data_IF_926262871608
#
_entry.id   IF_926262871608
#
_cell.length_a   1.000
_cell.length_b   1.000
_cell.length_c   1.000
_cell.angle_alpha   90.00
_cell.angle_beta   90.00
_cell.angle_gamma   90.00
#
_symmetry.space_group_name_H-M   'P 1'
#
loop_
_entity.id
_entity.type
_entity.pdbx_description
1 polymer ?
#
# COMPACT_ATOMS: atom_id res chain seq x y z
N UNK A 1 -9.00 15.65 15.30
CA UNK A 1 -10.18 14.40 14.58
C UNK A 1 -9.64 14.10 13.41
N UNK A 2 -9.27 12.86 13.14
CA UNK A 2 -7.78 12.42 12.50
C UNK A 2 -8.84 11.86 11.19
N UNK A 3 -8.78 13.03 10.51
CA UNK A 3 -9.65 12.86 8.98
C UNK A 3 -9.07 11.51 8.26
N UNK A 4 -9.52 10.14 8.16
CA UNK A 4 -9.95 9.08 7.43
C UNK A 4 -9.96 9.49 5.99
N UNK A 5 -9.18 9.25 5.41
CA UNK A 5 -9.39 8.95 3.58
C UNK A 5 -9.65 7.77 3.05
N UNK A 6 -10.60 7.43 2.34
CA UNK A 6 -10.82 6.09 1.59
C UNK A 6 -10.53 6.10 0.47
N UNK A 7 -9.40 5.13 0.68
CA UNK A 7 -8.78 4.40 -0.81
C UNK A 7 -9.13 3.31 -1.04
N UNK A 8 -10.23 3.04 -2.46
CA UNK A 8 -9.78 1.64 -3.21
C UNK A 8 -8.75 1.37 -3.45
N UNK A 9 -7.92 -0.01 -3.23
CA UNK A 9 -6.99 -0.25 -3.96
C UNK A 9 -7.25 -2.25 -4.17
N UNK A 10 -6.59 -2.02 -5.03
CA UNK A 10 -6.66 -3.83 -5.32
C UNK A 10 -6.06 -4.51 -4.61
N UNK A 11 -5.88 -5.90 -4.00
CA UNK A 11 -5.16 -6.41 -3.13
C UNK A 11 -3.52 -6.74 -4.15
N UNK A 12 -3.64 -6.64 -5.33
CA UNK A 12 -2.14 -6.42 -5.68
C UNK A 12 -1.70 -4.88 -5.67
N UNK A 13 -2.26 -3.72 -5.40
CA UNK A 13 -1.52 -2.75 -4.37
C UNK A 13 -1.32 -3.07 -3.12
N UNK A 14 -2.20 -3.85 -2.22
CA UNK A 14 -1.84 -4.12 -0.99
C UNK A 14 -0.82 -4.20 -0.99
N UNK A 15 -0.74 -5.40 -1.23
CA UNK A 15 0.74 -6.33 -1.72
C UNK A 15 2.23 -5.72 -1.60
N UNK A 16 1.85 -4.39 -3.11
CA UNK A 16 3.04 -3.56 -3.18
C UNK A 16 3.01 -2.61 -2.29
N UNK A 17 2.28 -2.10 -1.57
CA UNK A 17 2.39 -1.27 -0.81
C UNK A 17 3.16 -2.47 0.62
N UNK A 18 2.40 -3.41 0.82
CA UNK A 18 3.33 -4.31 2.07
C UNK A 18 4.94 -4.05 1.54
N UNK A 19 4.80 -5.17 0.49
CA UNK A 19 6.64 -5.04 0.01
C UNK A 19 7.64 -4.27 0.20
N UNK A 20 7.11 -2.79 -0.49
CA UNK A 20 8.03 -1.64 0.29
C UNK A 20 7.77 -0.92 1.26
N UNK A 21 6.63 -0.87 2.34
CA UNK A 21 6.63 -0.63 3.68
C UNK A 21 7.18 -1.28 4.37
N UNK A 22 7.12 -2.99 4.22
CA UNK A 22 7.33 -3.87 5.33
C UNK A 22 8.54 -4.51 5.14
N UNK A 23 8.37 -5.52 3.83
CA UNK A 23 9.11 -5.95 3.51
C UNK A 23 10.79 -5.38 3.38
N UNK A 24 10.96 -4.23 2.34
CA UNK A 24 12.03 -3.50 1.86
C UNK A 24 12.46 -2.26 2.72
N UNK A 25 11.51 -2.07 3.86
CA UNK A 25 11.55 -1.22 4.43
C UNK A 25 13.04 -1.23 5.34
N UNK A 26 12.88 -2.36 6.07
CA UNK A 26 14.08 -3.37 6.80
C UNK A 26 14.19 -1.91 8.14
N UNK A 27 12.66 -1.32 8.87
CA UNK A 27 12.82 -0.46 10.02
C UNK A 27 13.22 1.44 9.49
N UNK A 28 13.40 1.68 8.32
CA UNK A 28 14.01 2.96 7.67
C UNK A 28 12.97 3.91 7.82
N UNK A 29 11.61 3.65 7.59
CA UNK A 29 10.02 4.84 7.59
C UNK A 29 9.79 4.01 9.04
N UNK A 30 9.34 4.74 10.14
CA UNK A 30 8.41 4.55 10.99
C UNK A 30 7.24 4.67 11.22
N UNK A 31 6.36 3.48 11.42
CA UNK A 31 4.67 3.89 11.46
C UNK A 31 3.98 3.24 10.18
N UNK A 32 5.27 2.31 9.93
CA UNK A 32 4.18 0.97 9.23
C UNK A 32 4.09 -0.24 10.17
N UNK A 33 3.51 -0.45 11.27
CA UNK A 33 3.21 -1.40 12.06
C UNK A 33 1.62 -0.68 12.50
N UNK A 34 0.77 0.81 12.09
CA UNK A 34 -0.43 0.85 12.20
C UNK A 34 -1.46 0.38 11.64
N UNK A 35 -2.74 0.25 12.55
CA UNK A 35 -4.16 -0.45 11.94
C UNK A 35 -4.26 -0.66 10.97
N UNK A 36 -3.54 0.25 10.07
CA UNK A 36 -4.35 0.07 8.26
C UNK A 36 -3.01 -0.70 7.83
N UNK A 37 -1.95 -1.20 8.30
CA UNK A 37 -1.50 -1.97 7.36
C UNK A 37 -1.62 -3.55 7.82
N UNK A 38 -1.79 -3.33 9.40
CA UNK A 38 -2.03 -4.51 10.10
C UNK A 38 -3.29 -5.27 9.14
N UNK A 39 -4.41 -4.58 9.05
CA UNK A 39 -5.57 -4.64 7.68
C UNK A 39 -5.08 -5.33 6.25
N UNK A 40 -3.89 -3.85 6.05
CA UNK A 40 -3.60 -4.55 4.88
C UNK A 40 -2.60 -6.10 4.56
N UNK A 41 -2.11 -6.53 5.38
CA UNK A 41 -1.50 -7.54 6.02
C UNK A 41 -2.56 -8.69 5.93
N UNK A 42 -3.79 -8.43 7.27
CA UNK A 42 -4.74 -9.53 7.06
C UNK A 42 -5.11 -9.76 5.90
N UNK A 43 -5.71 -8.72 5.12
CA UNK A 43 -6.42 -9.24 3.46
C UNK A 43 -5.52 -10.11 2.52
N UNK A 44 -3.91 -9.68 2.76
CA UNK A 44 -2.95 -10.85 2.19
C UNK A 44 -3.12 -11.92 2.48
N UNK A 45 -3.55 -12.28 3.85
CA UNK A 45 -3.39 -13.58 4.50
C UNK A 45 -4.92 -14.72 4.26
N UNK A 46 -5.66 -13.65 3.97
CA UNK A 46 -6.78 -14.30 3.37
C UNK A 46 -6.60 -14.76 1.91
N UNK A 47 -5.34 -14.68 1.43
CA UNK A 47 -5.11 -15.18 0.18
C UNK A 47 -5.42 -16.51 -0.39
N UNK A 48 -6.46 -17.25 -1.43
CA UNK A 48 -6.35 -18.91 -1.45
C UNK A 48 -5.55 -19.60 -1.41
N UNK A 49 -4.56 -20.34 -0.84
CA UNK A 49 -3.35 -20.95 -0.95
C UNK A 49 -4.21 -22.33 -2.46
N UNK A 50 -5.23 -22.36 -2.75
CA UNK A 50 -5.60 -23.26 -3.96
C UNK A 50 -4.21 -23.52 -4.88
N UNK A 51 -3.68 -24.12 -5.81
CA UNK A 51 -2.80 -24.21 -6.97
C UNK A 51 -3.84 -23.27 -8.52
N UNK A 52 -4.92 -23.17 -8.09
CA UNK A 52 -5.61 -22.58 -9.62
C UNK A 52 -5.38 -20.91 -9.29
N UNK A 53 -4.52 -20.98 -10.74
CA UNK A 53 -4.51 -20.03 -11.30
C UNK A 53 -5.18 -18.58 -11.32
N UNK A 54 -6.26 -19.09 -11.79
CA UNK A 54 -7.57 -18.13 -12.19
C UNK A 54 -8.72 -17.54 -10.58
N UNK A 55 -8.65 -18.50 -9.76
CA UNK A 55 -8.65 -18.04 -8.66
C UNK A 55 -7.92 -16.82 -7.73
N UNK A 56 -6.14 -17.20 -8.02
CA UNK A 56 -5.68 -16.23 -7.45
C UNK A 56 -5.57 -14.98 -8.29
N UNK A 57 -5.78 -15.13 -9.14
CA UNK A 57 -5.94 -13.60 -10.30
C UNK A 57 -7.03 -13.00 -9.54
N UNK A 58 -8.21 -13.68 -9.79
CA UNK A 58 -9.27 -13.14 -9.45
C UNK A 58 -9.09 -12.20 -8.26
N UNK A 59 -8.46 -13.25 -7.20
CA UNK A 59 -8.22 -12.59 -5.75
C UNK A 59 -7.14 -11.67 -5.66
N UNK A 60 -6.15 -11.49 -6.65
CA UNK A 60 -5.70 -10.00 -6.55
C UNK A 60 -6.03 -8.46 -7.27
N UNK A 61 -7.26 -9.07 -8.04
CA UNK A 61 -7.75 -8.01 -9.36
C UNK A 61 -9.49 -7.66 -8.00
N UNK A 62 -9.47 -8.44 -6.86
CA UNK A 62 -10.81 -7.73 -6.24
C UNK A 62 -9.89 -5.86 -5.22
N UNK A 63 -10.92 -5.53 -5.63
CA UNK A 63 -11.05 -4.22 -5.12
C UNK A 63 -11.58 -4.84 -3.69
N UNK A 64 -10.73 -3.52 -2.64
CA UNK A 64 -10.96 -3.11 -1.01
C UNK A 64 -10.66 -2.33 -1.35
N UNK A 65 -12.12 -1.36 -0.51
CA UNK A 65 -11.92 0.17 -0.16
C UNK A 65 -11.37 0.29 1.80
N UNK A 66 -9.96 0.85 1.78
CA UNK A 66 -9.33 1.05 3.00
C UNK A 66 -9.18 2.38 3.43
N UNK A 67 -9.51 2.61 4.75
CA UNK A 67 -9.49 3.75 5.40
C UNK A 67 -8.33 4.00 5.90
N UNK A 68 -7.35 5.16 5.58
CA UNK A 68 -6.08 5.69 6.00
C UNK A 68 -6.32 7.19 6.62
N UNK A 69 -5.55 7.24 7.91
CA UNK A 69 -4.70 8.24 8.44
C UNK A 69 -4.38 9.25 6.86
N UNK A 70 -4.64 10.87 7.27
CA UNK A 70 -2.86 11.37 6.97
C UNK A 70 -2.08 11.02 6.82
N UNK A 71 -1.18 10.67 8.54
CA UNK A 71 -0.11 9.95 8.85
C UNK A 71 0.18 8.81 8.03
N UNK A 72 -0.53 7.59 8.11
CA UNK A 72 -0.41 6.88 7.56
C UNK A 72 -0.33 6.76 5.75
N UNK A 73 -1.30 7.60 5.25
CA UNK A 73 -0.97 8.26 3.88
C UNK A 73 -0.13 8.79 3.31
N UNK A 74 1.12 9.42 4.09
CA UNK A 74 2.41 10.00 4.25
C UNK A 74 3.50 9.41 4.37
N UNK A 75 3.47 8.00 5.36
CA UNK A 75 4.17 7.17 5.67
C UNK A 75 4.04 6.37 4.17
N UNK A 76 3.32 5.56 3.59
CA UNK A 76 2.52 5.02 2.49
C UNK A 76 3.53 5.30 1.31
N UNK A 77 2.89 6.61 0.97
CA UNK A 77 3.81 7.52 -0.27
C UNK A 77 5.40 7.59 -0.13
N UNK A 78 5.69 7.90 1.28
CA UNK A 78 6.72 7.54 1.65
C UNK A 78 7.63 6.49 1.42
N UNK A 79 7.07 5.69 1.92
CA UNK A 79 7.96 4.48 1.55
C UNK A 79 8.01 4.18 -0.12
N UNK A 80 6.54 4.19 -0.78
CA UNK A 80 6.71 3.80 -2.26
C UNK A 80 7.29 5.02 -2.64
N UNK A 81 8.37 5.83 -2.48
CA UNK A 81 8.81 6.53 -2.51
C UNK A 81 10.23 6.31 -2.68
N UNK A 82 10.86 6.63 -1.08
CA UNK A 82 12.16 6.28 -0.88
C UNK A 82 12.66 5.40 -1.08
N UNK A 83 12.03 3.67 -0.88
CA UNK A 83 12.64 2.52 -1.37
C UNK A 83 12.97 2.19 -2.19
N UNK A 84 11.91 2.36 -3.36
CA UNK A 84 12.43 1.77 -4.94
C UNK A 84 13.28 3.19 -5.54
N UNK A 85 13.23 4.11 -5.14
CA UNK A 85 14.45 5.04 -5.54
C UNK A 85 15.71 4.61 -5.11
N UNK A 86 16.02 4.24 -3.55
CA UNK A 86 17.02 3.73 -2.77
C UNK A 86 17.45 2.64 -3.87
N UNK A 87 16.81 1.53 -3.86
CA UNK A 87 17.14 0.30 -4.77
C UNK A 87 17.50 0.45 -6.21
N UNK A 88 17.17 1.98 -6.54
CA UNK A 88 17.22 2.24 -8.28
C UNK A 88 15.74 1.73 -8.81
N UNK A 89 15.10 0.86 -8.63
CA UNK A 89 14.00 1.06 -9.51
C UNK A 89 12.85 1.24 -9.67
N UNK A 90 11.97 1.05 -10.99
CA UNK A 90 10.37 2.17 -11.10
C UNK A 90 10.06 2.00 -9.96
N UNK A 91 9.17 3.23 -10.16
CA UNK A 91 8.24 3.75 -8.91
C UNK A 91 6.98 2.59 -9.27
N UNK A 92 6.64 2.14 -7.52
CA UNK A 92 5.01 1.32 -8.14
C UNK A 92 3.92 2.18 -8.26
N UNK A 93 3.01 1.06 -9.31
CA UNK A 93 2.24 2.20 -9.34
C UNK A 93 1.30 2.57 -8.74
N UNK A 94 1.08 1.66 -7.83
CA UNK A 94 0.35 2.39 -6.50
C UNK A 94 0.20 3.51 -5.69
N UNK A 95 1.67 4.02 -6.26
CA UNK A 95 1.81 5.44 -5.54
C UNK A 95 1.07 6.47 -6.13
N UNK A 96 0.53 6.28 -7.23
CA UNK A 96 0.40 7.45 -7.70
C UNK A 96 -1.66 7.81 -7.15
N UNK A 97 -1.81 6.75 -5.88
CA UNK A 97 -3.22 7.15 -5.83
C UNK A 97 -2.86 7.78 -4.31
N UNK A 98 -1.76 7.65 -3.43
CA UNK A 98 -1.06 7.77 -2.36
C UNK A 98 -0.60 8.95 -2.71
N UNK A 99 -0.63 10.13 -3.86
CA UNK A 99 0.68 11.24 -4.03
C UNK A 99 -0.25 12.30 -3.35
N UNK A 100 0.67 12.86 -2.43
CA UNK A 100 -0.34 14.41 -2.30
C UNK A 100 -0.88 15.18 -3.47
N UNK A 101 -1.82 15.27 -3.20
CA UNK A 101 -2.17 16.15 -4.43
C UNK A 101 -1.80 17.35 -4.74
N UNK A 102 -0.86 17.97 -5.50
CA UNK A 102 0.12 19.08 -5.69
C UNK A 102 -1.44 20.09 -5.19
N UNK A 103 -0.90 20.89 -4.07
CA UNK A 103 -1.74 21.96 -4.13
C UNK A 103 -1.61 22.53 -5.09
N UNK A 104 -2.49 22.95 -6.34
CA UNK A 104 -3.06 23.31 -7.77
C UNK A 104 -1.68 24.51 -7.27
N UNK A 105 -0.44 24.67 -8.21
CA UNK A 105 0.38 25.69 -8.34
C UNK A 105 -0.55 26.66 -8.88
N UNK A 106 -0.89 27.30 -8.65
CA UNK A 106 -1.80 28.77 -8.22
C UNK A 106 -0.52 29.71 -9.28
#
# INVERSE_FOLDING_TARGET
>A
MAEKVKFELTLYGVAEIMKWCVDKNHGRIPGTDTEGFKKMQELLAERPQSGDYFTLDQFWKKKVVLEFSEEEVATIDQCLYDIPNLESVQLPQVRHKFWPKQPASQ
#
